data_IF_873466881591
#
_entry.id   IF_873466881591
#
_cell.length_a   1.000
_cell.length_b   1.000
_cell.length_c   1.000
_cell.angle_alpha   90.00
_cell.angle_beta   90.00
_cell.angle_gamma   90.00
#
_symmetry.space_group_name_H-M   'P 1'
#
loop_
_entity.id
_entity.type
_entity.pdbx_description
1 polymer ?
#
# COMPACT_ATOMS: atom_id res chain seq x y z
N UNK A 1 -6.99 -20.36 -7.53
CA UNK A 1 -7.07 -18.87 -6.81
C UNK A 1 -8.07 -18.89 -5.93
N UNK A 2 -9.00 -19.38 -5.56
CA UNK A 2 -9.66 -19.48 -4.24
C UNK A 2 -9.13 -19.57 -2.91
N UNK A 3 -8.54 -20.78 -2.80
CA UNK A 3 -8.32 -20.72 -1.66
C UNK A 3 -6.60 -19.69 -1.41
N UNK A 4 -6.23 -18.96 -2.45
CA UNK A 4 -5.53 -17.57 -1.54
C UNK A 4 -5.99 -16.71 -0.95
N UNK A 5 -7.08 -16.43 -2.06
CA UNK A 5 -8.15 -15.69 -1.46
C UNK A 5 -8.79 -15.46 -0.41
N UNK A 6 -9.32 -17.30 -0.02
CA UNK A 6 -9.31 -17.11 1.35
C UNK A 6 -8.44 -16.66 2.40
N UNK A 7 -7.14 -17.25 2.48
CA UNK A 7 -5.62 -17.16 2.90
C UNK A 7 -5.80 -15.79 3.14
N UNK A 8 -5.71 -14.78 2.01
CA UNK A 8 -5.94 -13.32 2.26
C UNK A 8 -6.24 -12.87 2.99
N UNK A 9 -7.77 -13.04 2.97
CA UNK A 9 -9.23 -12.44 3.59
C UNK A 9 -8.97 -12.99 4.64
N UNK A 10 -8.47 -14.02 5.30
CA UNK A 10 -8.24 -14.74 6.81
C UNK A 10 -6.59 -14.46 7.45
N UNK A 11 -5.51 -14.24 7.10
CA UNK A 11 -4.84 -13.65 7.69
C UNK A 11 -4.54 -12.19 8.28
N UNK A 12 -4.23 -12.25 9.32
CA UNK A 12 -4.08 -10.61 9.69
C UNK A 12 -2.99 -10.00 8.46
N UNK A 13 -3.10 -8.83 8.51
CA UNK A 13 -2.08 -7.56 8.25
C UNK A 13 -1.45 -7.08 8.81
N UNK A 14 -0.15 -6.60 8.25
CA UNK A 14 1.07 -6.16 9.05
C UNK A 14 0.20 -4.09 9.51
N UNK A 15 -0.36 -4.05 8.56
CA UNK A 15 -0.86 -2.54 8.48
C UNK A 15 -1.90 -2.34 9.74
N UNK A 16 -2.65 -3.09 9.41
CA UNK A 16 -4.31 -3.54 10.41
C UNK A 16 -3.88 -3.59 11.71
N UNK A 17 -3.10 -5.10 12.20
CA UNK A 17 -3.22 -5.97 12.66
C UNK A 17 -4.06 -7.40 12.77
N UNK A 18 -5.06 -6.59 12.10
CA UNK A 18 -6.41 -7.53 12.04
C UNK A 18 -6.41 -8.60 11.09
N UNK A 19 -7.81 -9.63 10.45
CA UNK A 19 -7.18 -10.03 9.24
C UNK A 19 -8.92 -9.27 8.27
N UNK A 20 -9.00 -8.78 6.81
CA UNK A 20 -10.29 -8.65 6.43
C UNK A 20 -11.64 -8.93 6.89
N UNK A 21 -11.46 -10.28 6.87
CA UNK A 21 -12.99 -11.42 7.34
C UNK A 21 -13.02 -10.75 8.66
N UNK A 22 -11.82 -10.77 9.65
CA UNK A 22 -12.57 -10.14 10.95
C UNK A 22 -12.93 -8.56 10.62
N UNK A 23 -12.50 -7.92 10.84
CA UNK A 23 -12.81 -6.69 10.50
C UNK A 23 -14.20 -6.50 9.69
N UNK A 24 -14.35 -7.01 8.51
CA UNK A 24 -15.42 -6.72 8.40
C UNK A 24 -17.07 -7.44 8.74
N UNK A 25 -16.58 -9.01 8.80
CA UNK A 25 -17.92 -9.84 9.07
C UNK A 25 -17.67 -10.29 10.77
N UNK A 26 -16.41 -10.31 11.58
CA UNK A 26 -16.22 -10.34 13.06
C UNK A 26 -16.00 -11.75 12.74
N UNK A 27 -15.77 -12.61 11.75
CA UNK A 27 -15.43 -13.84 11.62
C UNK A 27 -14.18 -13.91 12.25
N UNK A 28 -13.73 -14.75 12.79
CA UNK A 28 -12.55 -15.17 13.18
C UNK A 28 -11.42 -16.17 12.31
N UNK A 29 -10.27 -16.03 11.91
CA UNK A 29 -10.14 -16.79 10.32
C UNK A 29 -9.23 -18.34 11.05
N UNK A 30 -8.87 -18.50 12.16
CA UNK A 30 -8.36 -19.65 12.32
C UNK A 30 -8.54 -19.62 14.32
N UNK A 31 -8.93 -21.17 14.70
CA UNK A 31 -9.38 -21.63 15.78
C UNK A 31 -8.34 -21.18 16.85
N UNK A 32 -7.13 -21.22 16.40
CA UNK A 32 -5.88 -20.55 17.15
C UNK A 32 -5.51 -19.22 17.42
N UNK A 33 -6.03 -18.44 16.69
CA UNK A 33 -6.18 -17.13 16.68
C UNK A 33 -7.77 -16.54 17.76
N UNK A 34 -8.49 -17.38 18.55
CA UNK A 34 -9.62 -17.18 19.28
C UNK A 34 -8.63 -16.28 20.22
N UNK A 35 -9.48 -14.65 20.05
CA UNK A 35 -8.83 -14.00 21.52
C UNK A 35 -9.45 -14.15 22.36
N UNK A 36 -8.88 -14.47 23.30
CA UNK A 36 -9.18 -14.81 24.70
C UNK A 36 -10.08 -13.85 24.91
N UNK A 37 -10.26 -12.47 24.82
CA UNK A 37 -10.42 -10.95 25.02
C UNK A 37 -11.80 -11.05 24.36
N UNK A 38 -12.68 -10.32 25.38
CA UNK A 38 -13.69 -9.42 25.28
C UNK A 38 -13.56 -8.44 24.46
N UNK A 39 -13.06 -8.31 22.84
CA UNK A 39 -12.94 -7.20 22.40
C UNK A 39 -13.70 -7.04 21.15
N UNK A 40 -14.48 -6.19 21.03
CA UNK A 40 -15.80 -5.96 20.46
C UNK A 40 -14.70 -5.82 18.73
N UNK A 41 -15.45 -5.84 17.79
CA UNK A 41 -15.20 -5.41 16.26
C UNK A 41 -15.73 -4.05 16.43
N UNK A 42 -16.11 -3.50 16.93
CA UNK A 42 -15.90 -1.76 16.78
C UNK A 42 -14.52 -1.46 17.25
N UNK A 43 -14.26 -1.75 18.67
CA UNK A 43 -12.73 -1.75 18.99
C UNK A 43 -11.63 -2.17 18.01
N UNK A 44 -11.41 -3.18 17.80
CA UNK A 44 -10.70 -4.02 16.60
C UNK A 44 -10.49 -2.88 15.41
N UNK A 45 -11.82 -2.11 14.84
CA UNK A 45 -12.00 -1.31 13.80
C UNK A 45 -10.92 -0.54 14.37
N UNK A 46 -11.44 0.56 15.35
CA UNK A 46 -10.44 1.72 16.08
C UNK A 46 -9.11 1.54 15.81
N UNK A 47 -9.08 0.25 16.35
CA UNK A 47 -7.06 -0.05 16.68
C UNK A 47 -6.86 -0.02 14.75
N UNK A 48 -7.28 -1.02 14.69
CA UNK A 48 -6.90 -1.13 12.82
C UNK A 48 -7.13 -0.11 12.20
N UNK A 49 -7.54 0.95 12.38
CA UNK A 49 -7.60 2.50 11.52
C UNK A 49 -7.00 3.10 12.22
N UNK A 50 -6.39 3.16 13.47
CA UNK A 50 -4.78 3.67 13.97
C UNK A 50 -4.09 3.04 13.58
N UNK A 51 -3.83 2.30 13.77
CA UNK A 51 -2.47 1.57 13.00
C UNK A 51 -1.99 1.62 11.71
N UNK A 52 -3.30 1.62 10.49
CA UNK A 52 -3.21 1.67 9.59
C UNK A 52 -2.29 3.68 9.00
N UNK A 53 -2.81 4.37 9.81
CA UNK A 53 -3.17 5.67 9.79
C UNK A 53 -1.36 5.40 10.30
N UNK A 54 -0.87 5.43 11.36
CA UNK A 54 0.51 5.41 12.11
C UNK A 54 1.71 4.27 10.73
N UNK A 55 1.21 2.99 10.03
CA UNK A 55 1.80 2.51 8.98
C UNK A 55 2.19 3.68 8.04
N UNK A 56 0.76 4.32 7.08
CA UNK A 56 1.11 5.66 6.19
C UNK A 56 1.37 6.53 6.77
N UNK A 57 1.59 6.90 7.89
CA UNK A 57 2.95 7.86 8.37
C UNK A 57 4.11 7.40 8.07
N UNK A 58 4.55 6.51 9.30
CA UNK A 58 5.86 5.67 8.74
C UNK A 58 6.48 5.72 7.43
N UNK A 59 5.54 4.84 6.25
CA UNK A 59 5.56 4.73 5.09
C UNK A 59 5.62 6.11 4.24
N UNK A 60 4.75 7.01 4.36
CA UNK A 60 5.77 8.62 4.47
C UNK A 60 6.93 9.63 4.41
N UNK A 61 7.04 8.78 5.73
CA UNK A 61 8.31 9.12 6.33
C UNK A 61 9.50 8.77 5.34
N UNK A 62 9.53 7.43 5.18
CA UNK A 62 10.63 6.60 4.70
C UNK A 62 10.77 7.21 3.12
N UNK A 63 9.71 7.20 2.74
CA UNK A 63 9.57 7.53 1.35
C UNK A 63 10.26 8.89 0.96
N UNK A 64 9.48 10.39 2.19
CA UNK A 64 10.12 10.83 2.01
C UNK A 64 11.68 11.42 1.98
N UNK A 65 12.02 10.60 3.25
CA UNK A 65 13.62 10.26 3.12
C UNK A 65 14.84 10.56 2.34
N UNK A 66 13.95 10.04 0.74
CA UNK A 66 14.89 9.78 -0.27
C UNK A 66 14.23 10.07 -1.06
N UNK A 67 12.74 10.80 -0.95
CA UNK A 67 12.31 11.24 -2.09
C UNK A 67 12.54 12.76 -2.52
N UNK A 68 13.37 13.37 -3.41
CA UNK A 68 13.12 15.17 -3.59
C UNK A 68 12.04 15.13 -3.99
N UNK A 69 11.13 15.81 -3.57
CA UNK A 69 9.75 16.50 -4.15
C UNK A 69 10.39 17.67 -5.33
N UNK A 70 10.57 17.17 -6.80
CA UNK A 70 10.78 18.34 -7.53
C UNK A 70 9.99 19.60 -7.35
N UNK A 71 10.54 20.69 -8.00
CA UNK A 71 9.89 22.04 -8.07
C UNK A 71 9.54 22.71 -9.49
N UNK A 72 8.67 22.19 -9.94
CA UNK A 72 8.27 22.68 -11.13
C UNK A 72 7.47 23.36 -11.45
N UNK A 73 7.96 24.52 -11.91
CA UNK A 73 7.15 25.93 -12.49
C UNK A 73 6.61 25.74 -14.10
N UNK A 74 5.88 26.25 -14.51
CA UNK A 74 5.10 26.61 -15.78
C UNK A 74 6.13 26.77 -16.74
N UNK A 75 6.46 26.37 -18.06
CA UNK A 75 7.62 26.14 -18.81
C UNK A 75 8.84 25.91 -18.73
N UNK A 76 9.30 25.19 -17.23
CA UNK A 76 10.25 24.17 -17.06
C UNK A 76 10.13 23.15 -18.53
N UNK A 77 11.73 23.05 -18.58
CA UNK A 77 11.93 21.90 -19.79
C UNK A 77 12.00 20.76 -18.85
N UNK A 78 11.45 19.60 -19.27
CA UNK A 78 11.23 18.38 -18.69
C UNK A 78 11.23 17.04 -19.53
N UNK A 79 12.22 16.01 -18.99
CA UNK A 79 11.87 14.69 -19.22
C UNK A 79 11.46 14.23 -19.04
N UNK A 80 10.61 13.12 -19.14
CA UNK A 80 9.21 12.15 -19.19
C UNK A 80 10.17 10.72 -19.25
N UNK A 81 9.88 9.77 -18.17
CA UNK A 81 9.98 8.40 -17.71
C UNK A 81 9.42 7.84 -19.07
N UNK A 82 9.98 6.92 -20.02
CA UNK A 82 9.34 5.88 -20.85
C UNK A 82 8.55 5.11 -20.32
N UNK A 83 7.51 4.62 -20.11
CA UNK A 83 6.97 2.90 -19.00
C UNK A 83 8.07 1.75 -20.00
N UNK A 84 8.64 1.22 -19.40
CA UNK A 84 9.44 0.16 -19.71
C UNK A 84 8.29 -0.62 -20.38
N UNK A 85 8.84 -1.56 -21.59
CA UNK A 85 7.79 -2.17 -22.49
C UNK A 85 9.29 -3.99 -23.07
N UNK A 86 8.84 -4.67 -23.09
CA UNK A 86 9.86 -5.41 -22.66
C UNK A 86 10.36 -6.19 -24.71
N UNK A 87 9.74 -5.45 -25.42
CA UNK A 87 9.98 -5.29 -26.46
C UNK A 87 10.34 -3.84 -26.99
N UNK A 88 10.75 -3.14 -25.54
CA UNK A 88 11.63 -1.82 -25.77
C UNK A 88 12.95 -2.28 -26.05
N UNK A 89 13.77 -2.12 -27.33
CA UNK A 89 15.22 -2.58 -27.50
C UNK A 89 15.91 -2.02 -26.80
N UNK A 90 17.53 -2.26 -26.66
CA UNK A 90 18.14 -2.00 -25.11
C UNK A 90 19.05 -0.57 -25.74
N UNK A 91 18.56 0.06 -27.33
CA UNK A 91 18.90 0.94 -27.88
C UNK A 91 17.54 2.53 -27.53
N UNK A 92 16.77 1.93 -27.27
CA UNK A 92 15.40 3.06 -26.71
C UNK A 92 15.86 3.82 -25.87
N UNK A 93 15.70 5.39 -25.88
CA UNK A 93 15.89 6.31 -24.72
C UNK A 93 15.51 5.76 -23.67
N UNK A 94 15.78 5.98 -22.83
CA UNK A 94 14.71 5.82 -21.33
C UNK A 94 13.82 6.92 -20.65
N UNK A 95 14.16 8.06 -21.65
CA UNK A 95 13.49 9.44 -21.42
C UNK A 95 12.90 9.71 -22.84
N UNK A 96 12.04 10.37 -22.55
CA UNK A 96 11.61 11.31 -24.12
C UNK A 96 11.50 12.92 -23.06
N UNK A 97 11.36 13.96 -24.31
CA UNK A 97 11.46 15.63 -23.67
C UNK A 97 10.74 15.55 -24.54
N UNK A 98 9.74 16.25 -23.34
CA UNK A 98 8.15 16.54 -23.76
C UNK A 98 7.96 17.82 -23.28
N UNK A 99 6.71 18.61 -23.88
CA UNK A 99 6.53 19.66 -23.64
C UNK A 99 6.57 20.60 -22.43
N UNK A 100 6.61 21.70 -22.61
CA UNK A 100 7.03 22.89 -21.25
C UNK A 100 6.10 22.51 -19.97
N UNK A 101 6.07 22.34 -18.80
CA UNK A 101 5.36 22.32 -18.02
C UNK A 101 4.19 23.34 -18.09
#
# INVERSE_FOLDING_TARGET
>A
MEQVVHEYNNSPHEATGFSPAFLLYGILPYEQFKMNNQMTIEEAREIANQHSQEHHHRNEETYNRKFKRPQFQVNDDVLVEIAWHPNNGKLTPVMEAHIKY
#
